data_IF_859719649089
#
_entry.id   IF_859719649089
#
_cell.length_a   1.000
_cell.length_b   1.000
_cell.length_c   1.000
_cell.angle_alpha   90.00
_cell.angle_beta   90.00
_cell.angle_gamma   90.00
#
_symmetry.space_group_name_H-M   'P 1'
#
loop_
_entity.id
_entity.type
_entity.pdbx_description
1 polymer ?
#
# COMPACT_ATOMS: atom_id res chain seq x y z
N UNK A 1 -28.58 49.19 31.50
CA UNK A 1 -27.74 48.76 32.06
C UNK A 1 -27.88 47.66 32.43
N UNK A 2 -26.99 46.50 31.92
CA UNK A 2 -26.34 45.44 32.44
C UNK A 2 -27.22 45.22 33.52
N UNK A 3 -26.57 43.68 33.66
CA UNK A 3 -25.50 41.96 33.87
C UNK A 3 -26.48 41.14 34.42
N UNK A 4 -26.16 40.21 33.43
CA UNK A 4 -25.57 38.80 34.39
C UNK A 4 -26.14 37.91 34.51
N UNK A 5 -26.87 36.70 34.11
CA UNK A 5 -25.81 35.23 34.47
C UNK A 5 -26.42 34.63 35.69
N UNK A 6 -26.79 32.97 35.27
CA UNK A 6 -26.52 31.94 36.27
C UNK A 6 -27.79 31.11 36.43
N UNK A 7 -28.75 30.53 36.09
CA UNK A 7 -28.79 29.31 36.86
C UNK A 7 -29.37 28.00 35.31
N UNK A 8 -27.95 27.68 34.85
CA UNK A 8 -26.91 26.29 35.36
C UNK A 8 -28.41 25.10 35.36
N UNK A 9 -28.59 24.22 34.38
CA UNK A 9 -27.74 23.13 34.41
C UNK A 9 -28.82 22.27 35.30
N UNK A 10 -29.95 21.56 35.17
CA UNK A 10 -30.29 20.32 35.73
C UNK A 10 -30.89 19.52 35.00
N UNK A 11 -30.08 19.40 33.44
CA UNK A 11 -31.00 18.34 32.60
C UNK A 11 -30.33 17.46 32.64
N UNK A 12 -30.45 16.38 33.71
CA UNK A 12 -30.16 15.18 33.86
C UNK A 12 -29.86 14.37 32.53
N UNK A 13 -28.48 14.48 31.84
CA UNK A 13 -27.67 13.92 31.10
C UNK A 13 -27.54 12.41 32.45
N UNK A 14 -28.81 11.36 31.73
CA UNK A 14 -28.77 9.83 31.85
C UNK A 14 -27.16 9.68 31.47
N UNK A 15 -26.04 10.39 32.01
CA UNK A 15 -24.76 9.21 31.88
C UNK A 15 -25.23 7.87 31.72
N UNK A 16 -25.35 6.79 31.07
CA UNK A 16 -25.80 6.03 30.56
C UNK A 16 -24.05 5.58 31.41
N UNK A 17 -23.99 5.67 32.15
CA UNK A 17 -23.20 4.67 32.91
C UNK A 17 -22.65 2.98 31.73
N UNK A 18 -22.19 2.82 30.43
CA UNK A 18 -22.78 1.84 30.44
C UNK A 18 -22.26 0.87 31.65
N UNK A 19 -22.58 -0.38 31.74
CA UNK A 19 -22.05 -1.46 33.38
C UNK A 19 -21.24 -1.95 32.78
N UNK A 20 -19.71 -1.35 33.35
CA UNK A 20 -18.86 -2.92 33.26
C UNK A 20 -19.25 -3.68 34.02
N UNK A 21 -19.20 -5.04 33.02
CA UNK A 21 -20.14 -6.23 33.77
C UNK A 21 -18.60 -6.31 35.08
N UNK A 22 -19.08 -6.65 36.19
CA UNK A 22 -18.30 -6.77 37.20
C UNK A 22 -17.46 -8.14 36.92
N UNK A 23 -16.69 -8.10 36.37
CA UNK A 23 -15.40 -9.39 36.29
C UNK A 23 -14.87 -9.32 37.02
N UNK A 24 -15.68 -9.99 38.62
CA UNK A 24 -15.17 -10.38 39.89
C UNK A 24 -13.79 -10.75 39.49
N UNK A 25 -13.20 -10.34 41.10
CA UNK A 25 -12.04 -11.03 41.29
C UNK A 25 -11.74 -12.88 41.43
N UNK A 26 -12.61 -13.06 42.05
CA UNK A 26 -13.20 -14.20 41.88
C UNK A 26 -13.39 -15.06 40.72
N UNK A 27 -13.92 -14.51 39.92
CA UNK A 27 -13.94 -15.24 38.25
C UNK A 27 -12.21 -14.79 37.81
N UNK A 28 -11.94 -14.07 37.91
CA UNK A 28 -10.46 -14.19 37.55
C UNK A 28 -9.79 -15.05 38.15
N UNK A 29 -9.96 -15.64 39.48
CA UNK A 29 -8.87 -16.78 40.30
C UNK A 29 -9.46 -17.83 39.60
N UNK A 30 -10.56 -18.18 38.97
CA UNK A 30 -11.21 -19.31 38.56
C UNK A 30 -10.84 -19.57 37.04
N UNK A 31 -10.91 -18.77 36.23
CA UNK A 31 -10.34 -18.91 35.04
C UNK A 31 -8.55 -19.22 34.74
N UNK A 32 -7.91 -18.16 36.05
CA UNK A 32 -6.74 -18.40 35.90
C UNK A 32 -6.56 -20.09 36.21
N UNK A 33 -6.99 -20.57 37.57
CA UNK A 33 -6.86 -21.81 37.81
C UNK A 33 -7.56 -22.74 37.01
N UNK A 34 -8.30 -22.77 36.14
CA UNK A 34 -8.78 -23.29 35.18
C UNK A 34 -7.64 -23.62 34.11
N UNK A 35 -7.00 -22.44 33.42
CA UNK A 35 -5.85 -22.48 32.66
C UNK A 35 -5.05 -23.04 33.10
N UNK A 36 -4.45 -22.83 34.11
CA UNK A 36 -3.32 -23.44 34.93
C UNK A 36 -3.39 -25.36 35.11
N UNK A 37 -4.72 -25.57 35.33
CA UNK A 37 -5.01 -26.99 35.00
C UNK A 37 -5.44 -27.65 33.80
N UNK A 38 -5.95 -26.75 32.77
CA UNK A 38 -5.50 -27.46 31.42
C UNK A 38 -3.66 -27.69 30.83
N UNK A 39 -2.84 -26.43 31.44
CA UNK A 39 -1.52 -26.84 31.27
C UNK A 39 -0.84 -27.68 32.01
N UNK A 40 -1.37 -28.42 32.82
CA UNK A 40 -0.85 -29.06 33.79
C UNK A 40 -1.26 -30.62 33.16
N UNK A 41 -2.23 -30.76 32.56
CA UNK A 41 -3.02 -31.71 31.84
C UNK A 41 -1.93 -32.22 30.85
N UNK A 42 -1.78 -31.47 30.15
CA UNK A 42 -0.89 -30.91 28.56
C UNK A 42 0.20 -30.93 29.18
N UNK A 43 1.31 -31.48 29.38
CA UNK A 43 2.69 -30.48 30.02
C UNK A 43 3.28 -30.29 28.57
N UNK A 44 2.97 -31.38 27.41
CA UNK A 44 3.84 -30.92 26.04
C UNK A 44 3.15 -29.75 24.92
N UNK A 45 2.18 -29.36 25.73
CA UNK A 45 1.22 -27.97 24.46
C UNK A 45 1.54 -27.10 25.46
N UNK A 46 1.53 -26.50 26.87
CA UNK A 46 2.55 -25.27 27.74
C UNK A 46 3.60 -25.47 27.81
N UNK A 47 4.39 -24.55 26.46
CA UNK A 47 5.51 -24.17 27.42
C UNK A 47 5.64 -23.33 27.98
N UNK A 48 5.73 -23.40 29.62
CA UNK A 48 5.44 -22.41 30.77
C UNK A 48 4.24 -21.24 30.70
N UNK A 49 3.35 -21.28 30.83
CA UNK A 49 2.54 -20.47 31.16
C UNK A 49 2.03 -18.83 30.94
N UNK A 50 2.86 -18.29 31.88
CA UNK A 50 3.60 -17.02 32.27
C UNK A 50 4.22 -16.83 30.96
N UNK A 51 4.86 -17.82 29.88
CA UNK A 51 5.77 -16.77 29.21
C UNK A 51 5.17 -16.84 28.06
N UNK A 52 3.85 -17.15 27.89
CA UNK A 52 2.88 -17.26 26.56
C UNK A 52 1.64 -15.95 26.91
N UNK A 53 1.42 -15.98 27.77
CA UNK A 53 0.20 -14.76 28.44
C UNK A 53 0.25 -13.52 29.88
N UNK A 54 -0.07 -12.95 29.78
CA UNK A 54 -0.12 -11.93 31.16
C UNK A 54 1.24 -10.87 30.92
N UNK A 55 1.71 -10.22 31.88
CA UNK A 55 2.44 -9.06 32.54
C UNK A 55 3.90 -9.84 32.19
N UNK A 56 4.15 -11.16 32.27
CA UNK A 56 5.79 -11.39 32.34
C UNK A 56 6.01 -11.78 30.53
N UNK A 57 5.10 -11.85 29.87
CA UNK A 57 5.40 -12.76 28.64
C UNK A 57 6.19 -11.44 27.14
N UNK A 58 5.65 -11.41 26.63
CA UNK A 58 6.42 -11.01 25.10
C UNK A 58 6.59 -9.70 25.44
N UNK A 59 5.55 -8.87 26.10
CA UNK A 59 5.28 -7.44 26.20
C UNK A 59 6.73 -6.78 27.60
N UNK A 60 6.62 -7.83 28.61
CA UNK A 60 7.78 -7.53 29.73
C UNK A 60 9.17 -6.58 29.11
N UNK A 61 9.70 -6.65 28.81
CA UNK A 61 10.90 -6.17 27.79
C UNK A 61 10.92 -5.46 26.52
N UNK A 62 9.70 -5.31 26.20
CA UNK A 62 9.21 -4.74 24.66
C UNK A 62 10.42 -3.06 24.25
N UNK A 63 11.32 -3.53 23.61
CA UNK A 63 10.73 -1.94 23.20
C UNK A 63 11.56 -1.89 21.34
N UNK A 64 9.86 -1.04 21.38
CA UNK A 64 9.74 -0.78 19.95
C UNK A 64 11.26 -0.41 19.25
N UNK A 65 11.91 -0.58 18.25
CA UNK A 65 13.32 -0.14 17.75
C UNK A 65 13.15 0.13 16.50
N UNK A 66 13.37 1.21 15.83
CA UNK A 66 13.91 1.04 14.31
C UNK A 66 14.15 -0.04 13.63
N UNK A 67 13.98 -0.66 12.23
CA UNK A 67 14.52 -1.27 11.42
C UNK A 67 15.22 -0.79 11.03
N UNK A 68 17.31 -1.54 10.97
CA UNK A 68 17.85 -1.54 10.37
C UNK A 68 18.39 -2.15 9.00
N UNK A 69 18.30 -1.90 7.95
CA UNK A 69 17.50 -3.08 6.81
C UNK A 69 19.31 -3.41 6.38
N UNK A 70 20.37 -3.16 7.17
CA UNK A 70 22.02 -3.45 6.88
C UNK A 70 22.22 -4.62 7.96
N UNK A 71 20.96 -4.48 9.22
CA UNK A 71 21.59 -5.05 10.16
C UNK A 71 20.69 -6.67 9.64
N UNK A 72 21.37 -8.04 10.81
CA UNK A 72 20.97 -9.03 10.94
C UNK A 72 19.47 -8.73 12.18
N UNK A 73 18.78 -9.13 11.31
CA UNK A 73 17.07 -8.89 12.43
C UNK A 73 17.09 -10.87 12.48
N UNK A 74 16.89 -10.89 13.88
CA UNK A 74 16.73 -12.21 13.96
C UNK A 74 15.05 -12.47 14.84
N UNK A 75 14.37 -13.51 14.60
CA UNK A 75 13.05 -13.87 15.43
C UNK A 75 13.08 -14.77 16.45
N UNK A 76 12.46 -14.54 17.51
CA UNK A 76 12.34 -16.01 18.45
C UNK A 76 11.27 -16.50 18.65
N UNK A 77 10.18 -16.33 17.23
CA UNK A 77 9.07 -16.78 17.26
C UNK A 77 8.47 -17.16 16.03
N UNK A 78 8.15 -18.64 15.38
CA UNK A 78 7.50 -18.96 14.41
C UNK A 78 5.93 -19.31 14.54
N UNK A 79 5.08 -18.64 13.86
CA UNK A 79 3.93 -18.73 13.76
C UNK A 79 3.06 -19.83 12.68
N UNK A 80 2.68 -20.41 12.41
CA UNK A 80 2.28 -21.97 11.64
C UNK A 80 0.81 -20.77 11.51
N UNK A 81 0.16 -20.73 10.35
CA UNK A 81 -1.16 -20.26 10.26
C UNK A 81 -2.04 -21.03 9.07
N UNK A 82 -3.60 -21.35 9.26
CA UNK A 82 -4.34 -21.43 8.72
C UNK A 82 -5.23 -20.66 7.60
N UNK A 83 -5.22 -19.90 6.50
CA UNK A 83 -5.89 -19.50 6.04
C UNK A 83 -7.22 -19.23 4.92
N UNK A 84 -8.18 -19.11 4.69
CA UNK A 84 -9.31 -18.92 3.58
C UNK A 84 -9.70 -17.73 3.64
N UNK A 85 -9.51 -17.61 2.09
CA UNK A 85 -10.09 -16.05 1.69
C UNK A 85 -10.76 -16.41 0.46
N UNK A 86 -11.68 -15.91 0.44
CA UNK A 86 -12.81 -15.60 -1.10
C UNK A 86 -12.43 -17.44 -1.30
N UNK A 87 -12.64 -18.28 -0.48
CA UNK A 87 -13.05 -20.04 -0.74
C UNK A 87 -11.71 -20.81 -1.17
N UNK A 88 -10.41 -19.93 -1.37
CA UNK A 88 -9.28 -20.75 -1.20
C UNK A 88 -8.23 -20.58 -0.01
N UNK A 89 -8.04 -21.87 0.65
CA UNK A 89 -6.78 -22.33 1.65
C UNK A 89 -6.06 -22.15 1.22
N UNK A 90 -5.06 -21.26 2.22
CA UNK A 90 -3.61 -21.29 2.28
C UNK A 90 -2.79 -21.99 3.77
N UNK A 91 -1.88 -22.28 4.00
CA UNK A 91 -1.14 -22.21 5.02
C UNK A 91 -0.11 -22.02 5.23
N UNK A 92 0.70 -21.24 5.47
CA UNK A 92 2.07 -20.48 5.99
C UNK A 92 2.45 -19.97 7.34
N UNK A 93 4.05 -19.43 7.01
CA UNK A 93 4.40 -19.42 9.01
C UNK A 93 4.43 -17.17 8.76
N UNK A 94 4.43 -16.87 10.08
CA UNK A 94 5.22 -15.79 9.73
C UNK A 94 6.05 -15.98 11.25
N UNK A 95 6.80 -14.59 11.29
CA UNK A 95 7.99 -14.86 12.60
C UNK A 95 7.55 -13.53 13.32
N UNK A 96 8.21 -13.84 14.47
CA UNK A 96 7.59 -12.60 15.19
C UNK A 96 9.23 -12.31 16.26
N UNK A 97 9.77 -11.18 16.62
CA UNK A 97 11.02 -10.72 17.32
C UNK A 97 10.19 -10.33 18.40
N UNK A 98 9.53 -10.77 20.05
CA UNK A 98 9.21 -10.24 20.20
C UNK A 98 9.77 -9.03 21.42
N UNK A 99 11.19 -9.02 21.10
CA UNK A 99 11.89 -8.04 22.24
C UNK A 99 12.22 -6.82 21.54
N UNK A 100 11.60 -6.93 20.21
CA UNK A 100 12.09 -5.76 19.86
C UNK A 100 11.06 -5.25 18.58
N UNK A 101 10.03 -5.91 18.17
CA UNK A 101 8.76 -6.16 17.94
C UNK A 101 8.42 -5.94 16.26
N UNK A 102 9.24 -7.03 16.18
CA UNK A 102 9.42 -7.13 14.50
C UNK A 102 8.49 -8.30 14.31
N UNK A 103 7.71 -8.30 12.99
CA UNK A 103 7.07 -9.06 12.37
C UNK A 103 7.45 -9.46 11.25
N UNK A 104 7.66 -10.84 10.68
CA UNK A 104 8.34 -11.05 9.12
C UNK A 104 7.18 -11.59 8.84
N UNK A 105 6.46 -11.40 7.52
CA UNK A 105 5.28 -12.46 6.41
C UNK A 105 5.93 -12.00 4.91
N UNK A 106 5.27 -13.23 4.89
CA UNK A 106 5.57 -13.13 3.19
C UNK A 106 4.38 -13.26 2.05
N UNK A 107 4.69 -12.57 1.13
CA UNK A 107 3.72 -11.73 0.39
C UNK A 107 3.41 -12.45 -0.80
N UNK A 108 4.03 -13.64 -1.57
CA UNK A 108 4.13 -14.33 -3.28
C UNK A 108 3.57 -15.40 -2.87
N UNK A 109 4.49 -16.03 -2.00
CA UNK A 109 4.52 -17.70 -2.00
C UNK A 109 4.27 -18.28 -0.34
N UNK A 110 3.26 -18.48 0.17
CA UNK A 110 2.53 -18.99 1.34
C UNK A 110 2.79 -20.11 1.73
N UNK A 111 3.08 -20.87 0.47
CA UNK A 111 3.67 -22.09 0.67
C UNK A 111 5.11 -22.36 1.07
N UNK A 112 5.63 -21.51 0.76
CA UNK A 112 7.36 -21.44 1.05
C UNK A 112 7.09 -20.76 2.49
N UNK A 113 6.96 -19.81 2.92
CA UNK A 113 6.62 -18.93 4.11
C UNK A 113 7.19 -19.96 5.52
N UNK A 114 7.00 -21.36 5.37
CA UNK A 114 7.45 -22.08 6.57
C UNK A 114 9.01 -22.75 6.58
N UNK A 115 9.70 -22.80 5.33
CA UNK A 115 10.82 -22.55 4.98
C UNK A 115 11.90 -22.30 5.10
N UNK A 116 11.60 -21.13 6.12
CA UNK A 116 12.34 -20.14 6.63
C UNK A 116 12.95 -19.43 5.50
N UNK A 117 14.14 -18.45 6.43
CA UNK A 117 14.50 -16.85 5.50
C UNK A 117 15.37 -16.78 5.26
N UNK A 118 16.53 -18.24 5.43
CA UNK A 118 18.01 -18.08 5.30
C UNK A 118 18.18 -18.08 4.17
N UNK A 119 17.92 -18.35 3.03
CA UNK A 119 17.77 -18.57 1.60
C UNK A 119 16.82 -18.05 0.38
N UNK A 120 17.13 -17.11 0.11
CA UNK A 120 16.07 -16.20 -0.47
C UNK A 120 16.28 -16.74 -2.16
N UNK A 121 15.33 -17.30 -2.61
CA UNK A 121 15.28 -18.03 -4.17
C UNK A 121 14.50 -16.90 -5.29
N UNK A 122 14.79 -16.87 -6.62
CA UNK A 122 13.45 -16.13 -7.11
C UNK A 122 12.12 -16.44 -7.01
N UNK A 123 11.92 -15.33 -6.82
CA UNK A 123 10.62 -15.47 -6.50
C UNK A 123 10.52 -14.96 -4.46
N UNK A 124 11.05 -15.10 -4.24
CA UNK A 124 11.32 -14.48 -2.63
C UNK A 124 10.56 -13.36 -2.54
N UNK A 125 9.64 -12.99 -1.41
CA UNK A 125 9.17 -11.71 -1.67
C UNK A 125 8.70 -11.34 0.00
N UNK A 126 9.44 -10.71 1.36
CA UNK A 126 9.32 -11.12 2.62
C UNK A 126 8.90 -9.08 2.85
N UNK A 127 7.79 -8.91 3.92
CA UNK A 127 7.89 -7.84 4.44
C UNK A 127 8.15 -8.37 5.86
N UNK A 128 9.24 -7.14 6.12
CA UNK A 128 9.43 -6.92 7.88
C UNK A 128 8.87 -5.61 8.21
N UNK A 129 8.02 -5.63 8.92
CA UNK A 129 7.66 -4.46 9.62
C UNK A 129 7.35 -4.48 11.31
N UNK A 130 8.08 -2.85 11.65
CA UNK A 130 8.21 -2.50 13.33
C UNK A 130 6.75 -2.01 13.49
N UNK A 131 6.75 -2.46 14.57
CA UNK A 131 5.85 -1.95 15.80
C UNK A 131 5.37 -0.62 15.37
N UNK A 132 6.49 0.55 15.46
CA UNK A 132 6.78 2.07 15.36
C UNK A 132 6.21 2.23 13.39
N UNK A 133 5.15 1.47 12.87
CA UNK A 133 5.08 1.63 11.49
C UNK A 133 5.49 1.52 10.60
N UNK A 134 7.39 1.45 10.64
CA UNK A 134 7.76 1.68 9.28
C UNK A 134 7.75 -0.10 8.84
N UNK A 135 7.99 -0.28 7.71
CA UNK A 135 8.09 -1.63 6.62
C UNK A 135 9.44 -1.92 5.90
N UNK A 136 10.18 -2.82 5.76
CA UNK A 136 11.01 -3.20 4.60
C UNK A 136 10.49 -4.51 4.09
N UNK A 137 10.59 -4.01 2.84
CA UNK A 137 9.99 -5.04 1.52
C UNK A 137 10.67 -5.75 0.78
N UNK A 138 11.32 -6.90 1.27
CA UNK A 138 12.44 -7.64 0.16
C UNK A 138 12.31 -8.55 -0.50
N UNK A 139 12.90 -8.41 -2.03
CA UNK A 139 12.78 -9.15 -2.87
C UNK A 139 13.83 -9.54 -3.72
N UNK A 140 13.34 -11.11 -4.31
CA UNK A 140 14.77 -11.89 -4.98
C UNK A 140 13.56 -11.67 -6.62
N UNK A 141 13.98 -10.82 -7.66
CA UNK A 141 12.94 -10.99 -8.49
C UNK A 141 13.73 -12.44 -9.75
N UNK A 142 12.66 -12.68 -10.65
CA UNK A 142 13.43 -13.90 -11.48
C UNK A 142 14.13 -13.86 -12.09
N UNK A 143 15.01 -13.03 -12.32
CA UNK A 143 16.52 -12.83 -12.56
C UNK A 143 17.89 -13.13 -11.56
N UNK A 144 17.03 -13.35 -10.31
CA UNK A 144 18.14 -13.41 -9.15
C UNK A 144 18.56 -12.02 -8.60
N UNK A 145 17.91 -10.79 -8.88
CA UNK A 145 18.23 -9.45 -8.11
C UNK A 145 17.76 -9.18 -6.89
N UNK A 146 18.19 -8.72 -6.14
CA UNK A 146 18.15 -8.44 -4.79
C UNK A 146 17.79 -7.09 -4.29
N UNK A 147 16.54 -6.80 -4.20
CA UNK A 147 16.24 -5.36 -4.03
C UNK A 147 15.27 -5.27 -2.88
N UNK A 148 15.13 -3.90 -2.00
CA UNK A 148 14.05 -3.71 -0.95
C UNK A 148 13.86 -2.53 -1.07
N UNK A 149 12.53 -2.27 -0.81
CA UNK A 149 11.51 -1.02 -0.75
C UNK A 149 11.46 -0.62 0.66
N UNK A 150 11.74 0.91 1.25
CA UNK A 150 11.90 0.83 2.85
C UNK A 150 10.27 2.01 2.51
N UNK A 151 9.44 1.57 3.71
CA UNK A 151 8.07 2.53 3.66
C UNK A 151 8.16 3.16 4.87
N UNK A 152 8.37 4.45 5.14
CA UNK A 152 8.13 4.93 6.49
C UNK A 152 6.86 5.32 6.98
N UNK A 153 6.49 5.26 8.02
CA UNK A 153 5.23 5.82 8.89
C UNK A 153 4.90 6.83 8.01
N UNK A 154 3.72 7.78 8.13
CA UNK A 154 3.17 8.90 7.89
C UNK A 154 3.66 9.49 8.91
N UNK A 155 4.75 11.26 8.55
CA UNK A 155 4.71 12.00 9.70
C UNK A 155 3.32 12.38 10.66
N UNK A 156 3.70 11.91 11.79
CA UNK A 156 2.23 12.64 12.93
C UNK A 156 1.55 11.49 12.95
N UNK A 157 1.60 10.25 12.89
CA UNK A 157 0.65 9.29 13.29
C UNK A 157 0.97 8.70 14.67
N UNK A 158 0.32 8.96 16.10
CA UNK A 158 0.94 8.69 17.26
C UNK A 158 0.93 7.16 17.21
N UNK A 159 1.81 7.15 18.08
CA UNK A 159 2.10 5.45 18.08
C UNK A 159 1.35 4.91 19.60
N UNK A 160 1.06 3.68 19.41
CA UNK A 160 0.51 3.55 20.64
C UNK A 160 -1.48 3.79 20.59
N UNK A 161 -2.06 3.92 19.61
CA UNK A 161 -3.19 4.43 19.91
C UNK A 161 -3.87 3.12 20.77
N UNK A 162 -5.24 3.15 21.26
CA UNK A 162 -5.99 2.61 22.23
C UNK A 162 -6.96 2.18 21.04
N UNK A 163 -7.43 0.92 21.35
CA UNK A 163 -8.37 0.53 20.27
C UNK A 163 -9.36 -1.26 21.61
N UNK A 164 -10.56 -0.54 20.98
CA UNK A 164 -11.41 -1.18 22.44
C UNK A 164 -11.93 -2.52 21.82
N UNK A 165 -11.29 -4.21 22.24
CA UNK A 165 -12.23 -5.14 21.97
C UNK A 165 -13.35 -5.33 22.59
N UNK A 166 -14.55 -5.51 22.03
CA UNK A 166 -15.52 -5.45 23.02
C UNK A 166 -16.80 -7.04 22.85
N UNK A 167 -16.90 -8.32 23.20
CA UNK A 167 -16.64 -9.63 23.39
C UNK A 167 -18.32 -9.48 22.35
N UNK A 168 -18.60 -10.61 21.67
CA UNK A 168 -19.53 -10.54 20.49
C UNK A 168 -20.54 -10.84 20.94
N UNK A 169 -20.51 -11.59 21.85
CA UNK A 169 -21.93 -12.50 22.71
C UNK A 169 -21.25 -12.32 24.38
N UNK A 170 -21.45 -11.11 24.95
CA UNK A 170 -21.83 -11.07 26.77
C UNK A 170 -22.22 -12.11 27.60
N UNK A 171 -23.23 -12.92 26.87
CA UNK A 171 -23.42 -13.86 28.02
C UNK A 171 -22.22 -15.08 27.81
N UNK A 172 -21.35 -15.35 27.09
CA UNK A 172 -20.19 -16.26 26.83
C UNK A 172 -19.54 -16.38 28.10
N UNK A 173 -18.85 -15.52 28.76
CA UNK A 173 -18.71 -14.97 29.97
C UNK A 173 -19.09 -15.46 31.22
N UNK A 174 -20.33 -16.19 31.13
CA UNK A 174 -20.91 -17.54 32.30
C UNK A 174 -21.04 -18.28 32.06
N UNK A 175 -20.80 -19.30 30.51
CA UNK A 175 -20.35 -20.09 29.86
C UNK A 175 -19.28 -20.72 30.24
N UNK A 176 -19.46 -22.33 30.71
CA UNK A 176 -17.92 -22.94 30.73
C UNK A 176 -17.00 -23.68 29.68
N UNK A 177 -18.07 -23.63 28.82
CA UNK A 177 -17.44 -24.20 27.07
C UNK A 177 -16.88 -22.83 26.49
N UNK A 178 -15.73 -22.90 26.19
CA UNK A 178 -15.12 -21.98 25.20
C UNK A 178 -14.54 -22.65 23.82
N UNK A 179 -15.23 -22.06 22.73
CA UNK A 179 -14.88 -22.64 21.65
C UNK A 179 -13.12 -23.13 21.36
N UNK A 180 -12.79 -24.13 21.38
CA UNK A 180 -11.86 -25.11 21.00
C UNK A 180 -11.02 -24.27 19.84
N UNK A 181 -9.73 -23.18 19.70
CA UNK A 181 -9.55 -23.07 18.60
C UNK A 181 -7.99 -24.05 18.57
N UNK A 182 -7.76 -24.12 17.01
CA UNK A 182 -6.31 -24.86 16.93
C UNK A 182 -6.07 -26.01 17.40
N UNK A 183 -4.87 -26.87 16.78
CA UNK A 183 -4.67 -27.64 17.17
C UNK A 183 -4.19 -27.95 19.22
N UNK A 184 -4.17 -26.99 19.57
CA UNK A 184 -3.66 -26.46 20.65
C UNK A 184 -5.00 -26.46 22.07
N UNK A 185 -6.34 -26.80 21.64
CA UNK A 185 -7.14 -26.62 22.35
C UNK A 185 -7.55 -25.52 23.56
N UNK A 186 -7.09 -24.56 22.84
CA UNK A 186 -7.17 -23.75 23.99
C UNK A 186 -8.27 -22.21 23.84
N UNK A 187 -8.43 -22.18 24.90
CA UNK A 187 -10.32 -21.74 25.06
C UNK A 187 -10.26 -20.10 25.26
N UNK A 188 -11.00 -19.61 23.55
CA UNK A 188 -10.77 -18.58 23.33
C UNK A 188 -12.38 -18.10 23.33
N UNK A 189 -12.34 -16.52 23.38
CA UNK A 189 -13.70 -15.96 23.66
C UNK A 189 -13.92 -14.98 21.99
N UNK A 190 -15.02 -14.82 21.54
CA UNK A 190 -14.47 -13.87 20.69
C UNK A 190 -15.20 -12.32 20.58
N UNK A 191 -14.37 -11.99 20.24
CA UNK A 191 -13.83 -10.40 20.22
C UNK A 191 -14.47 -9.66 19.27
N UNK A 192 -14.86 -8.57 18.93
CA UNK A 192 -15.19 -7.35 17.91
C UNK A 192 -14.61 -6.09 18.12
N UNK A 193 -14.20 -5.46 17.57
CA UNK A 193 -13.38 -3.89 17.68
C UNK A 193 -14.92 -2.92 18.25
N UNK A 194 -14.42 -2.41 18.77
CA UNK A 194 -16.09 -1.41 19.35
C UNK A 194 -15.66 -0.16 18.22
N UNK A 195 -17.13 0.25 17.81
CA UNK A 195 -17.26 1.00 16.96
C UNK A 195 -17.37 0.69 15.25
N UNK A 196 -17.32 -0.49 14.80
CA UNK A 196 -16.68 -0.56 13.34
C UNK A 196 -18.04 -1.81 13.16
N UNK A 197 -18.71 -1.35 12.27
CA UNK A 197 -20.11 -2.14 12.23
C UNK A 197 -19.63 -3.82 11.74
N UNK A 198 -18.50 -3.68 10.53
CA UNK A 198 -18.35 -5.14 9.85
C UNK A 198 -16.98 -5.40 10.76
N UNK A 199 -16.35 -4.84 11.49
CA UNK A 199 -15.53 -5.94 12.30
C UNK A 199 -15.54 -7.44 12.22
N UNK A 200 -13.91 -8.23 11.38
CA UNK A 200 -13.89 -9.48 11.88
C UNK A 200 -14.23 -9.71 13.14
N UNK A 201 -14.59 -10.56 13.62
CA UNK A 201 -14.39 -11.64 15.04
C UNK A 201 -13.08 -12.22 15.43
N UNK A 202 -12.53 -11.61 16.29
CA UNK A 202 -10.95 -11.95 17.12
C UNK A 202 -11.26 -12.86 18.42
N UNK A 203 -10.93 -14.15 17.83
CA UNK A 203 -10.49 -15.57 18.98
C UNK A 203 -9.27 -15.15 20.27
N UNK A 204 -9.84 -14.46 21.34
CA UNK A 204 -8.56 -13.86 22.21
C UNK A 204 -8.48 -15.41 23.15
N UNK A 205 -7.27 -15.65 23.57
CA UNK A 205 -6.81 -16.53 24.22
C UNK A 205 -5.68 -15.68 25.61
N UNK A 206 -6.43 -15.39 26.88
CA UNK A 206 -5.82 -14.58 27.99
C UNK A 206 -6.14 -15.40 29.15
N UNK A 207 -4.95 -14.96 30.02
CA UNK A 207 -5.52 -15.06 30.88
C UNK A 207 -6.87 -14.69 32.34
N UNK A 208 -7.68 -14.23 31.60
CA UNK A 208 -8.57 -13.22 32.23
C UNK A 208 -9.39 -13.11 30.99
N UNK A 209 -10.51 -13.01 31.14
CA UNK A 209 -12.06 -12.42 29.76
C UNK A 209 -12.25 -11.37 30.32
N UNK A 210 -13.38 -10.20 29.35
CA UNK A 210 -13.90 -9.24 29.93
C UNK A 210 -14.91 -8.86 28.68
N UNK A 211 -16.01 -8.24 29.37
CA UNK A 211 -17.06 -7.60 28.41
C UNK A 211 -16.50 -6.50 27.24
N UNK A 212 -15.02 -6.11 27.73
CA UNK A 212 -14.38 -4.91 27.02
C UNK A 212 -12.95 -4.88 27.31
N UNK A 213 -11.93 -5.45 26.78
CA UNK A 213 -10.63 -4.99 26.57
C UNK A 213 -9.85 -3.54 26.23
N UNK A 214 -9.60 -2.70 26.50
CA UNK A 214 -8.60 -1.78 25.99
C UNK A 214 -7.20 -2.43 25.48
N UNK A 215 -7.13 -2.31 24.19
CA UNK A 215 -5.71 -2.54 23.44
C UNK A 215 -4.70 -1.61 23.17
N UNK A 216 -3.86 -1.64 23.54
CA UNK A 216 -2.58 -0.82 23.63
C UNK A 216 -1.76 -0.99 22.25
N UNK A 217 -1.32 -2.26 22.11
CA UNK A 217 -0.36 -2.98 21.27
C UNK A 217 -0.63 -4.29 20.70
N UNK A 218 0.02 -4.36 19.51
CA UNK A 218 -0.09 -5.72 18.59
C UNK A 218 1.37 -5.94 18.14
N UNK A 219 1.60 -7.06 18.24
CA UNK A 219 3.01 -7.84 16.99
C UNK A 219 2.45 -9.47 16.55
N UNK A 220 1.94 -9.25 15.49
CA UNK A 220 2.06 -10.35 14.84
C UNK A 220 1.38 -9.51 13.20
N UNK A 221 0.74 -10.55 12.50
CA UNK A 221 0.78 -10.56 11.20
C UNK A 221 -0.94 -10.79 11.03
N UNK A 222 -1.78 -10.43 9.85
CA UNK A 222 -2.98 -10.33 9.42
C UNK A 222 -4.52 -10.33 11.00
N UNK A 223 -3.80 -9.49 11.88
CA UNK A 223 -4.70 -9.39 13.01
C UNK A 223 -4.42 -10.79 14.28
N UNK A 224 -3.46 -11.81 13.45
CA UNK A 224 -3.52 -12.96 14.33
C UNK A 224 -2.19 -12.32 14.99
N UNK A 225 -1.80 -12.93 16.44
CA UNK A 225 -0.40 -12.54 17.21
C UNK A 225 -0.83 -12.15 18.22
N UNK A 226 -0.12 -11.34 19.01
CA UNK A 226 0.02 -11.26 20.07
C UNK A 226 -0.31 -9.30 20.45
N UNK A 227 -1.11 -9.07 21.33
CA UNK A 227 -1.70 -7.98 21.77
C UNK A 227 -1.20 -7.66 23.14
N UNK A 228 -1.01 -6.11 23.69
CA UNK A 228 -1.01 -5.42 25.29
C UNK A 228 -2.68 -5.37 25.66
N UNK A 229 -2.92 -5.53 26.89
CA UNK A 229 -3.65 -4.37 27.10
C UNK A 229 -2.95 -3.14 27.98
N UNK A 230 -4.21 -2.54 28.40
CA UNK A 230 -3.34 -0.79 28.67
C UNK A 230 -3.02 -1.33 30.03
N UNK A 231 -2.41 -2.62 31.07
CA UNK A 231 -1.95 -2.98 31.99
C UNK A 231 -0.38 -3.85 31.53
N UNK A 232 -0.40 -4.00 30.74
CA UNK A 232 0.73 -4.62 30.06
C UNK A 232 0.36 -6.21 30.29
N UNK A 233 -0.54 -6.55 30.06
CA UNK A 233 -1.05 -8.25 29.95
C UNK A 233 -0.93 -8.76 28.65
N UNK A 234 -0.34 -9.56 27.94
CA UNK A 234 -0.20 -10.26 27.03
C UNK A 234 -1.21 -11.20 27.10
N UNK A 235 -2.29 -10.82 25.63
CA UNK A 235 -2.98 -11.87 25.54
C UNK A 235 -2.78 -12.10 23.49
N UNK A 236 -2.97 -13.35 23.60
CA UNK A 236 -3.04 -14.22 22.02
C UNK A 236 -4.05 -14.33 21.13
N UNK A 237 -4.10 -13.67 19.92
CA UNK A 237 -5.24 -13.52 18.98
C UNK A 237 -5.01 -14.97 18.13
N UNK A 238 -6.17 -15.90 18.66
CA UNK A 238 -5.76 -17.35 17.68
C UNK A 238 -6.32 -17.39 16.65
N UNK A 239 -7.30 -16.67 16.21
CA UNK A 239 -8.28 -16.92 15.03
C UNK A 239 -8.90 -15.47 15.27
N UNK A 240 -9.03 -15.03 13.31
CA UNK A 240 -9.71 -14.13 13.01
C UNK A 240 -10.88 -14.91 12.01
N UNK A 241 -12.31 -14.43 12.40
CA UNK A 241 -13.26 -14.57 11.02
C UNK A 241 -14.13 -13.28 10.70
N UNK A 242 -14.08 -13.40 9.51
CA UNK A 242 -14.79 -12.40 8.83
C UNK A 242 -15.71 -13.20 7.44
N UNK A 243 -16.87 -12.69 7.33
CA UNK A 243 -17.89 -14.10 5.61
C UNK A 243 -16.46 -14.51 4.79
N UNK A 244 -15.60 -13.98 4.23
CA UNK A 244 -15.26 -13.95 3.38
C UNK A 244 -13.22 -14.32 3.36
N UNK A 245 -13.13 -14.34 4.82
CA UNK A 245 -12.13 -14.16 5.93
C UNK A 245 -11.83 -15.38 6.45
N UNK A 246 -10.62 -16.14 7.12
CA UNK A 246 -10.98 -16.38 7.85
C UNK A 246 -9.13 -17.03 7.68
N UNK A 247 -9.12 -16.83 9.17
CA UNK A 247 -7.05 -17.24 9.59
C UNK A 247 -6.89 -17.63 10.99
N UNK A 248 -6.43 -18.92 10.98
CA UNK A 248 -6.20 -19.40 12.77
C UNK A 248 -4.71 -19.79 12.33
N UNK A 249 -4.50 -19.41 13.83
CA UNK A 249 -2.97 -20.09 14.04
C UNK A 249 -3.12 -21.88 14.27
N UNK A 250 -2.38 -22.41 13.89
CA UNK A 250 -2.15 -23.66 13.86
C UNK A 250 -1.24 -24.18 14.77
N UNK A 251 0.07 -23.29 15.32
CA UNK A 251 1.38 -23.47 15.86
C UNK A 251 2.06 -22.31 16.10
N UNK A 252 2.37 -22.82 17.20
CA UNK A 252 3.72 -21.51 17.72
C UNK A 252 4.41 -21.94 18.49
N UNK A 253 6.01 -22.09 17.17
CA UNK A 253 7.50 -22.24 17.73
C UNK A 253 8.27 -21.15 18.45
N UNK A 254 9.28 -21.84 19.39
CA UNK A 254 10.39 -21.14 19.77
C UNK A 254 11.50 -21.31 18.19
N UNK A 255 12.26 -20.29 17.83
CA UNK A 255 12.86 -20.33 16.80
C UNK A 255 14.21 -19.42 17.21
N UNK A 256 15.09 -19.64 16.14
CA UNK A 256 16.59 -18.65 16.47
C UNK A 256 16.71 -18.18 15.04
N UNK A 257 15.52 -18.03 14.07
CA UNK A 257 15.93 -17.47 12.80
C UNK A 257 16.59 -16.36 12.45
N UNK A 258 17.30 -16.00 11.62
CA UNK A 258 17.80 -14.67 11.40
C UNK A 258 17.68 -14.10 10.10
N UNK A 259 16.82 -13.38 9.13
CA UNK A 259 17.90 -12.74 8.31
C UNK A 259 18.88 -11.68 7.96
N UNK A 260 19.66 -11.18 7.05
CA UNK A 260 20.52 -10.69 6.72
C UNK A 260 19.87 -9.55 5.50
N UNK A 261 19.60 -8.69 5.77
CA UNK A 261 18.97 -7.33 4.53
C UNK A 261 20.14 -6.63 3.90
N UNK A 262 21.63 -6.97 3.98
CA UNK A 262 22.42 -6.46 3.58
C UNK A 262 23.43 -6.69 2.48
N UNK A 263 22.79 -7.57 1.92
CA UNK A 263 22.63 -7.75 0.16
C UNK A 263 21.35 -7.54 -0.64
N UNK A 264 20.72 -6.87 0.04
CA UNK A 264 19.58 -6.27 -0.68
C UNK A 264 19.75 -4.84 -1.15
N UNK A 265 19.85 -4.45 -2.60
CA UNK A 265 20.18 -3.24 -2.94
C UNK A 265 18.66 -2.37 -2.78
N UNK A 266 19.11 -0.76 -2.45
CA UNK A 266 17.68 -0.09 -2.49
C UNK A 266 17.13 0.09 -3.74
N UNK A 267 15.78 -0.20 -4.16
CA UNK A 267 14.96 -0.13 -5.11
C UNK A 267 15.03 1.12 -5.49
N UNK A 268 14.36 2.14 -4.50
CA UNK A 268 14.50 3.13 -4.74
C UNK A 268 15.89 4.02 -5.19
N UNK A 269 17.14 3.62 -4.88
CA UNK A 269 17.67 4.17 -5.11
C UNK A 269 18.29 3.77 -6.95
N UNK A 270 17.77 2.23 -6.87
CA UNK A 270 18.21 2.11 -8.24
C UNK A 270 17.46 2.66 -9.70
N UNK A 271 16.05 2.76 -8.86
CA UNK A 271 14.81 3.21 -9.69
C UNK A 271 15.31 4.82 -10.02
N UNK A 272 15.56 5.56 -8.70
CA UNK A 272 16.17 6.83 -9.23
C UNK A 272 17.33 6.93 -10.09
N UNK A 273 18.27 6.13 -10.08
CA UNK A 273 19.47 6.20 -11.37
C UNK A 273 19.16 5.68 -12.32
N UNK A 274 18.26 4.78 -12.67
CA UNK A 274 17.58 4.27 -14.15
C UNK A 274 17.02 5.22 -14.37
N UNK A 275 16.30 6.31 -13.84
CA UNK A 275 15.42 7.52 -14.46
C UNK A 275 16.45 8.51 -14.47
N UNK A 276 17.56 8.60 -13.89
CA UNK A 276 18.19 9.61 -14.09
C UNK A 276 19.12 9.34 -15.78
N UNK A 277 19.84 8.11 -16.34
CA UNK A 277 20.02 7.64 -17.41
C UNK A 277 19.28 8.06 -18.57
N UNK A 278 17.67 8.10 -18.07
CA UNK A 278 16.80 7.44 -19.11
C UNK A 278 16.15 9.15 -19.66
N UNK A 279 16.66 10.05 -18.64
CA UNK A 279 16.51 11.78 -18.69
C UNK A 279 17.94 12.14 -19.58
N UNK A 280 18.90 11.68 -19.14
CA UNK A 280 20.17 11.73 -20.24
C UNK A 280 20.37 11.41 -21.28
N UNK A 281 19.88 10.17 -21.24
CA UNK A 281 19.65 10.22 -23.03
C UNK A 281 18.53 11.07 -23.86
N UNK A 282 17.53 11.35 -23.29
CA UNK A 282 16.77 12.07 -23.17
C UNK A 282 16.94 13.32 -24.32
N UNK A 283 17.69 14.08 -23.15
CA UNK A 283 18.60 15.30 -23.20
C UNK A 283 19.76 14.76 -24.72
N UNK A 284 20.36 14.26 -24.39
CA UNK A 284 20.97 13.90 -25.58
C UNK A 284 20.74 13.87 -26.82
N UNK A 285 19.10 12.81 -27.02
CA UNK A 285 18.62 12.76 -28.03
C UNK A 285 17.68 14.50 -29.02
N UNK A 286 17.29 15.00 -27.99
CA UNK A 286 17.20 16.11 -27.98
C UNK A 286 17.86 17.03 -28.67
N UNK A 287 19.24 16.92 -28.13
CA UNK A 287 20.32 17.95 -28.95
C UNK A 287 20.65 17.49 -29.76
N UNK A 288 21.35 16.63 -30.21
CA UNK A 288 20.69 15.59 -31.94
C UNK A 288 20.40 16.03 -32.78
N UNK A 289 18.88 16.35 -31.60
CA UNK A 289 17.66 16.42 -32.89
C UNK A 289 18.18 18.09 -33.27
N UNK A 290 18.11 19.14 -32.01
CA UNK A 290 18.57 20.74 -32.27
C UNK A 290 19.65 20.36 -33.26
N UNK A 291 20.79 19.97 -33.42
CA UNK A 291 21.50 20.06 -34.52
C UNK A 291 21.66 19.79 -35.68
N UNK A 292 20.43 18.86 -35.84
CA UNK A 292 20.44 18.04 -37.46
C UNK A 292 19.73 18.88 -37.81
N UNK A 293 18.67 19.76 -37.34
CA UNK A 293 17.58 20.93 -37.45
C UNK A 293 17.60 22.03 -38.12
N UNK A 294 18.69 22.49 -38.43
CA UNK A 294 18.99 23.71 -39.00
C UNK A 294 18.53 23.85 -39.86
N UNK A 295 18.07 23.17 -40.78
CA UNK A 295 17.04 23.42 -42.13
C UNK A 295 15.93 22.78 -42.02
N UNK A 296 15.07 23.26 -40.91
CA UNK A 296 13.75 22.79 -41.12
C UNK A 296 12.86 24.13 -41.47
N UNK A 297 11.93 23.73 -42.39
CA UNK A 297 10.87 24.67 -43.17
C UNK A 297 10.04 25.22 -42.34
N UNK A 298 9.60 24.35 -41.15
CA UNK A 298 8.05 24.42 -40.17
C UNK A 298 8.68 24.85 -38.65
N UNK A 299 7.50 25.97 -38.51
CA UNK A 299 7.65 26.53 -37.21
C UNK A 299 7.31 25.54 -36.18
N UNK A 300 6.21 24.96 -36.27
CA UNK A 300 5.88 23.87 -35.63
C UNK A 300 7.27 22.92 -34.89
N UNK A 301 7.84 22.40 -35.69
CA UNK A 301 8.60 21.70 -35.48
C UNK A 301 10.31 22.10 -34.34
N UNK A 302 10.50 23.46 -34.62
CA UNK A 302 11.07 24.29 -33.20
C UNK A 302 10.09 24.33 -31.71
N UNK A 303 8.98 24.49 -32.02
CA UNK A 303 7.57 24.27 -31.07
C UNK A 303 8.12 23.49 -30.23
N UNK A 304 7.72 22.14 -30.84
CA UNK A 304 7.70 20.92 -30.56
C UNK A 304 9.21 20.33 -30.11
N UNK A 305 10.41 20.76 -29.92
CA UNK A 305 11.33 20.56 -29.52
C UNK A 305 11.53 21.40 -28.68
N UNK A 306 11.02 22.72 -28.05
CA UNK A 306 10.58 23.51 -27.18
C UNK A 306 10.09 22.97 -26.08
N UNK A 307 8.69 22.17 -26.29
CA UNK A 307 8.49 21.99 -25.59
C UNK A 307 8.70 20.54 -25.27
N UNK A 308 8.96 19.67 -25.90
CA UNK A 308 9.73 18.21 -25.33
C UNK A 308 10.73 19.02 -24.67
N UNK A 309 11.72 20.06 -24.00
CA UNK A 309 12.83 20.24 -23.19
C UNK A 309 11.67 20.72 -22.24
N UNK A 310 10.54 21.15 -22.45
CA UNK A 310 10.26 21.79 -20.87
C UNK A 310 9.66 20.18 -20.31
N UNK A 311 9.22 19.91 -20.89
CA UNK A 311 8.21 17.99 -20.36
C UNK A 311 10.08 17.15 -19.70
N UNK A 312 10.76 17.45 -20.69
CA UNK A 312 12.38 16.77 -20.25
C UNK A 312 12.72 17.65 -18.49
N UNK A 313 12.46 18.91 -18.64
CA UNK A 313 12.93 19.77 -17.32
C UNK A 313 11.79 19.67 -16.07
N UNK A 314 10.28 19.77 -16.18
CA UNK A 314 9.59 18.59 -15.14
C UNK A 314 10.11 17.19 -15.14
N UNK A 315 10.43 16.93 -15.72
CA UNK A 315 10.72 15.33 -15.39
C UNK A 315 11.81 15.09 -14.47
N UNK A 316 12.73 15.76 -14.81
CA UNK A 316 13.81 16.34 -13.82
C UNK A 316 14.22 16.95 -12.26
N UNK A 317 13.16 17.91 -12.60
CA UNK A 317 12.71 18.64 -11.01
C UNK A 317 11.96 17.23 -10.29
N UNK A 318 11.09 16.71 -10.84
CA UNK A 318 10.63 15.69 -10.18
C UNK A 318 11.28 14.62 -9.50
N UNK A 319 12.31 14.22 -10.41
CA UNK A 319 13.29 13.28 -10.13
C UNK A 319 14.58 13.87 -8.97
N UNK A 320 15.14 14.73 -9.32
CA UNK A 320 15.89 15.62 -8.50
C UNK A 320 15.16 15.73 -7.09
N UNK A 321 13.83 15.93 -6.68
CA UNK A 321 12.89 16.20 -5.80
C UNK A 321 12.93 14.72 -4.81
N UNK A 322 12.85 13.81 -5.62
CA UNK A 322 12.73 12.17 -5.15
C UNK A 322 13.90 11.68 -4.46
N UNK A 323 15.44 12.08 -5.24
CA UNK A 323 17.02 11.89 -5.33
C UNK A 323 17.18 12.42 -3.87
N UNK A 324 16.73 13.65 -3.69
CA UNK A 324 16.73 14.21 -2.56
C UNK A 324 15.95 14.17 -1.52
N UNK A 325 15.64 12.81 -1.20
CA UNK A 325 14.59 12.42 0.07
C UNK A 325 13.27 13.33 -0.13
N UNK A 326 12.87 13.48 -1.28
CA UNK A 326 11.36 14.38 -1.15
C UNK A 326 10.65 13.24 -1.23
N UNK A 327 9.21 13.59 -0.05
CA UNK A 327 8.31 12.69 -0.24
C UNK A 327 7.33 13.02 -1.62
N UNK A 328 7.15 11.86 -1.91
CA UNK A 328 6.34 11.67 -3.30
C UNK A 328 4.25 12.26 -2.72
N UNK A 329 3.87 12.06 -1.73
CA UNK A 329 2.84 11.97 -0.99
C UNK A 329 2.75 13.05 -0.62
N UNK A 330 3.72 14.42 0.00
CA UNK A 330 3.65 15.21 0.48
C UNK A 330 2.37 16.11 -0.84
N UNK A 331 2.78 17.57 -0.63
CA UNK A 331 1.87 18.45 -1.48
C UNK A 331 2.52 19.09 -2.81
N UNK A 332 4.10 18.97 -2.48
CA UNK A 332 4.98 19.44 -3.14
C UNK A 332 5.16 18.10 -4.33
N UNK A 333 5.46 16.94 -3.24
CA UNK A 333 5.97 15.63 -4.22
C UNK A 333 4.37 15.62 -5.42
N UNK A 334 3.87 15.83 -4.93
CA UNK A 334 1.89 15.66 -5.73
C UNK A 334 1.81 16.64 -7.05
N UNK A 335 2.54 18.20 -6.74
CA UNK A 335 2.51 18.95 -7.23
C UNK A 335 3.76 18.35 -8.28
N UNK A 336 4.89 18.76 -8.37
CA UNK A 336 6.03 17.99 -8.76
C UNK A 336 5.43 16.73 -10.03
N UNK A 337 4.85 15.73 -9.36
CA UNK A 337 4.43 14.64 -9.65
C UNK A 337 3.09 14.77 -11.06
N UNK A 338 2.39 15.53 -10.54
CA UNK A 338 0.95 15.55 -11.70
C UNK A 338 1.69 16.58 -12.68
N UNK A 339 2.87 17.49 -12.77
CA UNK A 339 3.22 18.25 -13.91
C UNK A 339 4.07 17.45 -14.57
N UNK A 340 5.01 16.34 -14.20
CA UNK A 340 5.98 15.29 -14.81
C UNK A 340 5.12 14.48 -15.16
N UNK A 341 3.94 14.01 -14.98
CA UNK A 341 3.34 12.65 -15.69
C UNK A 341 2.01 13.58 -16.17
N UNK A 342 1.61 14.97 -16.64
CA UNK A 342 0.57 15.73 -17.22
C UNK A 342 0.69 15.05 -18.37
N UNK A 343 -0.50 14.41 -18.74
CA UNK A 343 -1.48 14.04 -19.72
C UNK A 343 -1.43 15.55 -20.89
N UNK A 344 -1.63 16.11 -20.52
CA UNK A 344 -1.72 17.49 -21.01
C UNK A 344 -0.83 17.86 -22.16
N UNK A 345 0.43 17.50 -21.47
CA UNK A 345 1.95 17.70 -22.51
C UNK A 345 1.96 16.50 -23.31
N UNK A 346 1.45 15.45 -23.22
CA UNK A 346 1.36 14.24 -24.66
C UNK A 346 0.34 15.02 -25.48
N UNK A 347 -0.82 15.40 -24.99
CA UNK A 347 -1.83 16.17 -26.26
C UNK A 347 -0.95 17.05 -26.95
N UNK A 348 -0.71 17.78 -26.06
CA UNK A 348 0.01 19.36 -27.04
C UNK A 348 1.22 18.64 -27.66
N UNK A 349 2.55 17.62 -28.12
CA UNK A 349 2.82 16.74 -28.45
C UNK A 349 2.65 16.57 -29.56
N UNK A 350 1.05 16.02 -29.80
CA UNK A 350 0.76 15.12 -30.45
C UNK A 350 -0.06 16.09 -31.67
N UNK A 351 0.10 17.43 -31.44
CA UNK A 351 -0.78 18.18 -31.75
C UNK A 351 0.01 18.98 -32.67
N UNK A 352 1.05 19.17 -32.27
CA UNK A 352 2.91 19.85 -32.86
C UNK A 352 3.37 19.22 -33.86
N UNK A 353 3.60 17.62 -33.23
CA UNK A 353 3.89 16.47 -34.32
C UNK A 353 2.56 16.84 -35.46
N UNK A 354 1.14 17.05 -34.85
CA UNK A 354 0.07 17.00 -36.48
C UNK A 354 0.45 18.28 -37.27
N UNK A 355 0.97 19.60 -36.70
CA UNK A 355 1.03 20.54 -37.07
C UNK A 355 2.20 20.70 -38.11
N UNK A 356 3.10 19.72 -37.71
CA UNK A 356 4.42 19.58 -38.43
C UNK A 356 4.33 18.45 -40.04
N UNK A 357 3.81 17.32 -39.71
CA UNK A 357 3.19 16.82 -40.72
C UNK A 357 2.50 17.87 -41.96
N UNK A 358 1.59 18.24 -41.27
CA UNK A 358 1.05 19.20 -42.24
C UNK A 358 1.99 20.21 -42.90
N UNK A 359 2.48 20.33 -42.20
CA UNK A 359 3.83 21.46 -42.77
C UNK A 359 4.43 21.37 -44.00
N UNK A 360 5.12 19.91 -43.09
CA UNK A 360 6.05 19.13 -44.96
C UNK A 360 5.33 18.68 -45.31
N UNK A 361 3.53 18.33 -45.28
CA UNK A 361 3.00 18.16 -46.75
C UNK A 361 2.67 19.35 -47.70
N UNK A 362 2.51 20.39 -46.83
CA UNK A 362 2.35 21.54 -47.36
C UNK A 362 3.43 21.84 -48.52
N UNK A 363 4.67 21.74 -48.24
CA UNK A 363 5.93 22.10 -48.84
C UNK A 363 6.28 20.96 -49.29
N UNK A 364 5.62 19.63 -49.32
CA UNK A 364 6.66 18.92 -50.84
C UNK A 364 6.16 19.44 -51.92
N UNK A 365 6.76 18.89 -52.78
CA UNK A 365 6.27 19.76 -54.54
C UNK A 365 5.46 18.72 -55.44
N UNK A 366 5.04 17.85 -54.53
CA UNK A 366 4.11 16.67 -55.24
C UNK A 366 2.51 17.35 -55.00
N UNK A 367 1.93 18.09 -55.81
CA UNK A 367 0.50 18.10 -55.62
C UNK A 367 -0.11 16.80 -56.31
N UNK A 368 -1.14 16.49 -55.19
CA UNK A 368 -1.93 15.41 -55.70
C UNK A 368 -3.31 15.08 -54.65
N UNK A 369 -4.22 15.02 -55.20
CA UNK A 369 -6.05 14.79 -54.38
C UNK A 369 -5.78 13.91 -53.45
N UNK A 370 -4.90 12.85 -53.35
CA UNK A 370 -4.51 12.34 -51.95
C UNK A 370 -3.78 12.84 -51.08
N UNK A 371 -3.27 14.00 -51.13
CA UNK A 371 -2.84 14.78 -50.17
C UNK A 371 -3.38 16.22 -49.78
N UNK A 372 -4.26 16.52 -50.49
CA UNK A 372 -5.15 17.52 -50.12
C UNK A 372 -6.35 16.43 -49.03
N UNK A 373 -7.03 15.48 -49.25
CA UNK A 373 -7.30 14.64 -48.49
C UNK A 373 -6.62 14.41 -47.09
N UNK A 374 -5.27 14.43 -47.00
CA UNK A 374 -4.40 13.64 -46.01
C UNK A 374 -4.35 14.99 -44.94
N UNK A 375 -3.89 16.22 -45.76
CA UNK A 375 -3.98 17.36 -44.70
C UNK A 375 -5.36 17.95 -44.23
N UNK A 376 -5.96 17.77 -45.09
CA UNK A 376 -7.88 18.04 -44.13
C UNK A 376 -8.15 16.72 -43.19
N UNK A 377 -7.67 16.08 -43.26
CA UNK A 377 -7.97 14.52 -42.16
C UNK A 377 -6.84 15.64 -41.03
N UNK A 378 -5.17 15.65 -41.23
CA UNK A 378 -4.76 15.97 -40.08
C UNK A 378 -5.20 17.60 -39.60
N UNK A 379 -5.64 17.90 -40.19
CA UNK A 379 -6.09 19.20 -39.89
C UNK A 379 -7.92 19.42 -38.77
N UNK A 380 -8.42 17.93 -39.17
CA UNK A 380 -9.51 17.89 -38.47
C UNK A 380 -8.60 17.05 -36.97
N UNK A 381 -8.05 16.34 -36.90
CA UNK A 381 -6.79 15.96 -35.86
C UNK A 381 -6.47 16.96 -35.21
N UNK A 382 -5.74 17.82 -35.89
CA UNK A 382 -5.12 19.23 -35.17
C UNK A 382 -6.43 19.90 -34.22
N UNK A 383 -7.51 20.45 -34.87
CA UNK A 383 -8.93 20.68 -34.38
C UNK A 383 -9.22 20.25 -32.72
N UNK A 384 -9.21 18.96 -33.09
CA UNK A 384 -9.71 17.94 -32.16
C UNK A 384 -8.68 17.52 -31.03
N UNK A 385 -7.32 17.63 -30.88
CA UNK A 385 -6.62 17.89 -29.84
C UNK A 385 -6.86 19.01 -29.67
N UNK A 386 -6.62 20.12 -30.51
CA UNK A 386 -6.98 21.55 -29.78
C UNK A 386 -7.99 21.92 -28.44
N UNK A 387 -8.96 21.17 -28.92
CA UNK A 387 -10.19 21.53 -27.83
C UNK A 387 -10.41 20.08 -26.76
N UNK A 388 -9.51 19.03 -27.42
CA UNK A 388 -9.08 18.04 -25.72
C UNK A 388 -8.21 18.74 -24.84
N UNK A 389 -7.18 19.97 -25.25
CA UNK A 389 -6.01 20.56 -24.74
C UNK A 389 -7.10 21.67 -23.53
N UNK A 390 -8.45 21.94 -24.78
CA UNK A 390 -8.74 23.16 -24.11
C UNK A 390 -9.32 22.33 -22.41
N UNK A 391 -10.26 21.38 -22.88
CA UNK A 391 -10.45 20.60 -21.92
C UNK A 391 -9.96 20.22 -20.62
N UNK A 392 -8.86 19.73 -20.78
CA UNK A 392 -7.38 19.29 -19.86
C UNK A 392 -7.46 20.87 -18.83
N UNK A 393 -7.16 21.90 -19.41
CA UNK A 393 -6.93 22.84 -18.89
C UNK A 393 -8.09 23.96 -18.25
N UNK A 394 -9.09 22.94 -18.74
CA UNK A 394 -10.45 23.36 -17.82
C UNK A 394 -10.64 22.79 -16.55
N UNK A 395 -9.52 21.26 -16.45
CA UNK A 395 -9.87 20.31 -15.04
C UNK A 395 -8.70 21.26 -14.56
N UNK A 396 -7.68 21.55 -14.89
CA UNK A 396 -6.74 22.24 -13.99
C UNK A 396 -7.57 23.77 -13.24
N UNK A 397 -8.47 24.11 -13.63
CA UNK A 397 -8.81 25.33 -13.61
C UNK A 397 -10.09 25.00 -12.25
N UNK A 398 -11.02 24.19 -12.45
CA UNK A 398 -11.71 23.85 -11.40
C UNK A 398 -11.13 23.38 -10.44
N UNK A 399 -9.78 22.24 -10.35
CA UNK A 399 -10.01 21.20 -9.06
C UNK A 399 -8.65 22.38 -8.37
N UNK A 400 -7.61 23.31 -8.74
CA UNK A 400 -6.59 24.34 -8.03
C UNK A 400 -5.50 23.26 -7.45
N UNK A 401 -5.40 23.10 -6.29
CA UNK A 401 -4.02 22.54 -5.86
C UNK A 401 -4.64 20.90 -5.24
N UNK A 402 -5.66 20.38 -6.01
CA UNK A 402 -6.14 19.11 -5.45
C UNK A 402 -5.17 18.23 -6.92
N UNK A 403 -3.87 18.32 -7.07
CA UNK A 403 -3.07 18.09 -8.12
C UNK A 403 -3.29 15.87 -8.45
N UNK A 404 -3.99 15.22 -7.15
CA UNK A 404 -3.61 13.62 -7.90
C UNK A 404 -5.20 13.68 -8.53
N UNK A 405 -6.32 14.49 -7.89
CA UNK A 405 -7.82 14.48 -8.65
C UNK A 405 -7.68 15.33 -10.06
N UNK A 406 -7.24 16.30 -10.44
CA UNK A 406 -6.58 16.48 -11.70
C UNK A 406 -6.19 15.53 -12.68
N UNK A 407 -4.96 15.36 -11.98
CA UNK A 407 -4.08 14.60 -13.29
C UNK A 407 -4.45 12.78 -13.61
N UNK A 408 -6.13 12.94 -12.24
CA UNK A 408 -6.56 10.90 -12.58
C UNK A 408 -7.74 11.80 -13.91
N UNK A 409 -8.44 12.72 -13.51
CA UNK A 409 -9.42 13.07 -14.83
C UNK A 409 -8.90 13.88 -15.73
N UNK A 410 -8.04 14.05 -15.79
CA UNK A 410 -6.84 14.28 -17.18
C UNK A 410 -6.74 13.29 -17.95
N UNK A 411 -6.18 12.12 -17.09
CA UNK A 411 -5.75 10.77 -17.59
C UNK A 411 -7.02 10.18 -18.15
N UNK A 412 -7.56 10.31 -17.94
CA UNK A 412 -9.30 9.54 -18.04
C UNK A 412 -9.67 10.23 -19.11
N UNK A 413 -9.54 11.71 -19.49
CA UNK A 413 -10.44 12.09 -20.40
C UNK A 413 -8.97 11.97 -21.78
N UNK A 414 -7.67 12.39 -21.37
CA UNK A 414 -6.74 11.75 -22.77
C UNK A 414 -6.90 10.22 -23.04
N UNK A 415 -7.02 9.27 -22.34
CA UNK A 415 -7.54 7.99 -22.84
C UNK A 415 -8.86 7.57 -23.76
N UNK A 416 -9.71 8.44 -23.54
CA UNK A 416 -11.19 8.22 -23.91
C UNK A 416 -11.25 8.91 -25.10
N UNK A 417 -10.57 10.07 -25.16
CA UNK A 417 -10.38 10.67 -26.37
C UNK A 417 -9.89 10.50 -27.80
N UNK A 418 -8.29 9.92 -27.06
CA UNK A 418 -7.30 9.88 -27.98
C UNK A 418 -7.70 8.37 -28.67
N UNK A 419 -8.54 7.25 -28.30
CA UNK A 419 -8.95 6.77 -29.52
C UNK A 419 -10.00 7.41 -30.65
N UNK A 420 -10.59 8.54 -30.55
CA UNK A 420 -11.22 8.58 -31.23
C UNK A 420 -10.30 9.92 -32.08
N UNK A 421 -9.62 10.25 -32.20
CA UNK A 421 -8.55 11.10 -33.04
C UNK A 421 -7.58 10.16 -33.51
N UNK A 422 -7.52 10.38 -35.07
CA UNK A 422 -6.67 10.04 -36.07
C UNK A 422 -5.40 10.98 -36.56
N UNK A 423 -4.18 10.59 -35.81
CA UNK A 423 -3.34 11.53 -36.12
C UNK A 423 -2.52 10.92 -37.29
N UNK A 424 -2.94 9.86 -37.80
CA UNK A 424 -2.21 8.92 -39.17
C UNK A 424 -2.36 9.10 -40.17
N UNK A 425 -4.19 9.56 -40.38
CA UNK A 425 -4.67 9.87 -41.18
C UNK A 425 -4.53 8.99 -42.42
N UNK A 426 -4.02 7.66 -42.23
CA UNK A 426 -3.85 6.47 -43.00
C UNK A 426 -4.41 5.89 -43.82
N UNK A 427 -4.94 6.59 -45.45
CA UNK A 427 -5.70 5.98 -46.35
C UNK A 427 -5.53 4.71 -46.43
N UNK A 428 -6.31 3.74 -46.24
CA UNK A 428 -6.18 2.29 -46.78
C UNK A 428 -7.76 1.89 -46.43
N UNK A 429 -8.02 1.17 -47.59
CA UNK A 429 -9.55 0.45 -48.26
C UNK A 429 -9.70 -0.24 -46.97
N UNK A 430 -10.49 -0.15 -45.90
CA UNK A 430 -11.44 -0.45 -45.58
C UNK A 430 -11.18 -1.42 -44.38
N UNK A 431 -9.96 -1.51 -43.22
CA UNK A 431 -9.49 -1.93 -42.07
C UNK A 431 -8.85 -0.85 -41.03
N UNK A 432 -9.30 -0.48 -40.21
CA UNK A 432 -8.75 0.14 -39.07
C UNK A 432 -7.80 -0.73 -38.94
N UNK A 433 -6.71 -0.12 -39.21
CA UNK A 433 -5.22 -0.83 -38.74
C UNK A 433 -5.37 -0.43 -36.86
N UNK A 434 -5.68 -1.61 -36.11
CA UNK A 434 -5.02 -1.28 -34.37
C UNK A 434 -4.00 -0.44 -34.12
N UNK A 435 -4.23 0.27 -33.16
CA UNK A 435 -3.54 1.95 -33.29
C UNK A 435 -2.39 0.94 -32.23
N UNK A 436 -0.94 1.22 -32.62
CA UNK A 436 0.59 0.66 -31.79
C UNK A 436 -0.05 1.26 -30.26
N UNK A 437 -0.70 2.64 -30.31
CA UNK A 437 -0.80 2.81 -28.95
C UNK A 437 -1.87 2.44 -27.59
N UNK A 438 -2.66 1.13 -28.19
CA UNK A 438 -3.36 0.39 -27.60
C UNK A 438 -2.27 -0.16 -27.06
N UNK A 439 -1.10 -1.03 -27.22
CA UNK A 439 -0.62 -1.67 -26.55
C UNK A 439 0.43 -0.65 -24.89
N UNK A 440 0.55 0.61 -25.82
CA UNK A 440 1.00 1.14 -24.49
C UNK A 440 0.24 1.77 -23.38
N UNK A 441 -1.48 2.03 -23.86
CA UNK A 441 -2.24 2.35 -22.80
C UNK A 441 -2.57 1.46 -22.03
N UNK A 442 -2.93 -0.06 -22.42
CA UNK A 442 -2.86 -1.07 -21.80
C UNK A 442 -2.06 -0.99 -21.01
N UNK A 443 -0.63 -1.11 -21.23
CA UNK A 443 0.41 -1.31 -20.35
C UNK A 443 0.43 -0.28 -18.93
N UNK A 444 -0.21 1.13 -19.65
CA UNK A 444 -0.03 2.25 -18.16
C UNK A 444 -1.26 1.84 -17.48
N UNK A 445 -2.74 1.29 -17.97
CA UNK A 445 -3.58 0.92 -17.58
C UNK A 445 -3.69 0.26 -16.75
N UNK A 446 -3.42 -1.14 -17.20
CA UNK A 446 -2.65 -2.16 -16.42
C UNK A 446 -1.56 -1.95 -15.12
N UNK A 447 -0.32 -0.82 -15.13
CA UNK A 447 0.11 -0.39 -13.90
C UNK A 447 -0.81 0.17 -13.37
N UNK A 448 -1.63 0.75 -13.23
CA UNK A 448 -2.04 2.15 -12.45
C UNK A 448 -2.93 0.90 -12.26
N UNK A 449 -3.48 0.18 -12.85
CA UNK A 449 -4.50 -0.59 -12.09
C UNK A 449 -3.77 -1.79 -10.53
N UNK A 450 -2.58 -2.11 -11.19
CA UNK A 450 -2.21 -3.15 -9.91
C UNK A 450 -1.14 -1.57 -9.02
N UNK A 451 -1.07 -0.56 -9.56
CA UNK A 451 -1.38 0.42 -8.16
C UNK A 451 -2.38 0.58 -7.36
N UNK A 452 -3.30 0.83 -7.89
CA UNK A 452 -4.64 0.99 -7.60
C UNK A 452 -5.15 -0.39 -6.42
N UNK A 453 -4.82 -2.11 -7.41
CA UNK A 453 -4.89 -2.92 -6.46
C UNK A 453 -4.33 -3.28 -5.20
N UNK A 454 -3.16 -2.82 -5.25
CA UNK A 454 -2.17 -2.68 -4.06
C UNK A 454 -2.32 -1.65 -3.01
N UNK A 455 -3.51 -1.30 -2.70
CA UNK A 455 -3.97 -0.48 -1.55
C UNK A 455 -5.64 -1.20 -1.38
#
# INVERSE_FOLDING_TARGET
MKTIISIFVTFIFFQISFAQGTYTEEQRRKDKAKLDSLCKKAPSSCLYYDDLIGPKSVFRNHAPRKIVHTNKICFNKKVEYFAIQNGKSSIGCYYINTRDGYVAFFSDDVARSCAGMNNPQPGFSMIITSKIGESFTFRVDNRGRKTFLAQMPMENIPYGGYTNFVLKNPATLQEPEREPFTNENLPTLGYVIEGIRDSSVKYLFSSYHAQRIPLKDYVGAFGTGYYADEHGNTLICLSIQSPETSVSITKITDVTECFDGSRFDDEKSTETQTTEELLDKKEEALDYYANSATTEICASANALLAHKRQMLNKERAYNDYIKNGGNVHNREGLRLGSLAQDSKNHVITHHLETEKKICELENSESSSSSKQVKIACLQAASNQLKELKNAMENIDSRNGTNYAFAANEKNKLYLKKMKEIDTSCNIKKGQIQKNPLEDGAKQMGEQLKEMIKRK
#
